data_IF_050359145725
#
_entry.id   IF_050359145725
#
_cell.length_a   1.000
_cell.length_b   1.000
_cell.length_c   1.000
_cell.angle_alpha   90.00
_cell.angle_beta   90.00
_cell.angle_gamma   90.00
#
_symmetry.space_group_name_H-M   'P 1'
#
loop_
_entity.id
_entity.type
_entity.pdbx_description
1 polymer ?
#
# COMPACT_ATOMS: atom_id res chain seq x y z
N UNK A 1 -14.73 16.11 1.11
CA UNK A 1 -13.60 15.78 1.05
C UNK A 1 -13.48 14.35 0.46
N UNK A 2 -12.78 14.01 -0.91
CA UNK A 2 -12.45 12.88 -1.77
C UNK A 2 -12.05 12.12 -0.79
N UNK A 3 -12.14 10.50 -0.94
CA UNK A 3 -11.89 9.47 -0.45
C UNK A 3 -11.16 8.74 -1.57
N UNK A 4 -10.23 8.17 -1.60
CA UNK A 4 -9.47 6.57 -2.50
C UNK A 4 -10.15 5.54 -1.73
N UNK A 5 -10.05 4.48 -2.79
CA UNK A 5 -10.23 3.16 -2.16
C UNK A 5 -8.98 2.58 -2.12
N UNK A 6 -8.73 1.68 -1.01
CA UNK A 6 -7.81 -0.01 -1.25
C UNK A 6 -8.72 -0.82 -1.24
N UNK A 7 -8.54 -1.90 -2.24
CA UNK A 7 -9.17 -3.09 -2.44
C UNK A 7 -8.49 -4.51 -2.46
N UNK A 8 -8.80 -5.14 -1.98
CA UNK A 8 -8.68 -6.87 -2.14
C UNK A 8 -9.75 -7.68 -1.96
N UNK A 9 -9.94 -9.01 -2.74
CA UNK A 9 -10.18 -9.83 -2.59
C UNK A 9 -12.12 -9.36 -1.92
N UNK A 10 -12.53 -8.60 -2.86
CA UNK A 10 -14.21 -7.38 -2.67
C UNK A 10 -14.02 -6.94 -1.17
N UNK A 11 -12.96 -6.83 -0.41
CA UNK A 11 -12.80 -6.03 0.72
C UNK A 11 -12.77 -4.66 0.03
N UNK A 12 -13.00 -3.24 0.74
CA UNK A 12 -12.32 -2.09 0.51
C UNK A 12 -12.64 -1.00 1.85
N UNK A 13 -11.91 -0.45 1.77
CA UNK A 13 -10.95 0.14 3.13
C UNK A 13 -10.67 2.02 2.24
N UNK A 14 -11.07 2.88 3.13
CA UNK A 14 -11.13 3.90 2.00
C UNK A 14 -9.95 4.98 2.93
N UNK A 15 -9.32 5.50 2.12
CA UNK A 15 -8.40 6.63 2.50
C UNK A 15 -8.45 8.08 2.27
N UNK A 16 -8.37 9.07 3.09
CA UNK A 16 -8.37 10.56 2.10
C UNK A 16 -7.11 10.62 1.30
N UNK A 17 -7.76 11.43 0.21
CA UNK A 17 -6.86 11.90 -0.31
C UNK A 17 -5.48 12.45 -0.39
N UNK A 18 -5.98 13.28 0.90
CA UNK A 18 -4.61 14.30 1.37
C UNK A 18 -3.58 13.06 2.38
N UNK A 19 -4.08 12.30 2.44
CA UNK A 19 -3.10 11.31 3.80
C UNK A 19 -2.41 10.12 2.49
N UNK A 20 -2.88 9.97 1.68
CA UNK A 20 -2.75 8.52 0.62
C UNK A 20 -1.65 9.07 0.16
N UNK A 21 -1.38 9.83 -0.28
CA UNK A 21 0.48 10.18 -0.10
C UNK A 21 1.64 9.96 0.69
N UNK A 22 0.96 9.80 1.63
CA UNK A 22 1.89 10.27 2.67
C UNK A 22 2.26 8.78 3.72
N UNK A 23 1.08 7.74 3.01
CA UNK A 23 0.98 6.63 3.25
C UNK A 23 1.82 5.85 2.29
N UNK A 24 1.50 5.97 1.10
CA UNK A 24 2.62 5.44 -0.17
C UNK A 24 3.37 6.12 -0.11
N UNK A 25 4.06 7.37 0.58
CA UNK A 25 5.49 7.60 0.73
C UNK A 25 6.30 6.54 1.61
N UNK A 26 5.23 6.78 2.82
CA UNK A 26 6.16 5.61 3.96
C UNK A 26 6.13 4.00 3.44
N UNK A 27 5.22 3.56 2.97
CA UNK A 27 5.40 2.53 1.99
C UNK A 27 6.44 1.76 0.69
N UNK A 28 6.86 2.97 -0.03
CA UNK A 28 7.60 3.28 -0.88
C UNK A 28 9.02 2.93 0.07
N UNK A 29 9.26 3.49 0.67
CA UNK A 29 10.77 4.02 1.70
C UNK A 29 10.98 2.75 2.62
N UNK A 30 9.94 2.09 2.97
CA UNK A 30 10.29 -0.02 3.34
C UNK A 30 10.54 -0.69 1.90
N UNK A 31 9.84 -0.79 1.44
CA UNK A 31 9.90 -1.37 -0.20
C UNK A 31 11.69 -1.39 -0.62
N UNK A 32 12.06 0.59 -0.53
CA UNK A 32 13.19 0.86 -1.57
C UNK A 32 14.33 0.20 -0.85
N UNK A 33 14.23 -0.33 0.83
CA UNK A 33 15.47 -0.21 1.47
C UNK A 33 15.14 -2.02 1.19
N UNK A 34 14.08 -2.89 1.17
CA UNK A 34 14.26 -4.33 0.79
C UNK A 34 14.30 -4.71 -0.48
N UNK A 35 14.59 -3.90 -1.35
CA UNK A 35 14.48 -4.07 -3.22
C UNK A 35 15.87 -3.96 -2.79
N UNK A 36 17.21 -3.20 -1.84
CA UNK A 36 18.18 -2.77 -2.46
C UNK A 36 18.72 -4.03 -1.74
N UNK A 37 18.06 -4.42 -0.65
CA UNK A 37 19.08 -6.13 -0.03
C UNK A 37 18.60 -7.33 -1.12
N UNK A 38 17.45 -7.11 -1.59
CA UNK A 38 17.03 -8.26 -2.10
C UNK A 38 15.71 -7.93 -3.08
N UNK A 39 16.43 -7.52 -4.28
CA UNK A 39 15.61 -7.25 -5.61
C UNK A 39 14.84 -8.39 -6.60
N UNK A 40 15.27 -9.43 -6.50
CA UNK A 40 14.62 -10.62 -7.13
C UNK A 40 13.34 -10.73 -5.94
N UNK A 41 12.99 -10.80 -4.89
CA UNK A 41 12.58 -10.80 -4.09
C UNK A 41 11.32 -9.64 -4.34
N UNK A 42 11.59 -8.78 -4.01
CA UNK A 42 10.57 -7.49 -3.44
C UNK A 42 10.82 -6.39 -5.02
N UNK A 43 11.71 -6.86 -6.28
CA UNK A 43 11.16 -5.98 -6.95
C UNK A 43 9.59 -5.75 -7.87
N UNK A 44 8.89 -6.66 -7.51
CA UNK A 44 7.73 -7.00 -7.84
C UNK A 44 6.48 -6.06 -7.61
N UNK A 45 6.75 -6.04 -6.02
CA UNK A 45 6.33 -4.60 -5.04
C UNK A 45 6.43 -3.32 -5.26
N UNK A 46 7.76 -3.08 -5.87
CA UNK A 46 8.70 -1.68 -6.34
C UNK A 46 7.53 -1.32 -7.44
N UNK A 47 7.25 -2.02 -8.70
CA UNK A 47 6.62 -1.50 -9.77
C UNK A 47 5.08 -1.33 -9.61
N UNK A 48 4.77 -2.59 -8.45
CA UNK A 48 3.29 -2.23 -7.86
C UNK A 48 3.19 -0.45 -7.37
N UNK A 49 4.18 -0.52 -6.55
CA UNK A 49 4.20 0.95 -5.61
C UNK A 49 4.61 2.45 -7.06
N UNK A 50 5.35 2.09 -8.00
CA UNK A 50 5.37 2.68 -9.10
C UNK A 50 3.93 3.29 -9.44
N UNK A 51 3.24 1.89 -9.90
CA UNK A 51 1.56 2.23 -10.52
C UNK A 51 0.88 2.83 -9.65
N UNK A 52 1.02 2.52 -8.54
CA UNK A 52 -0.24 3.20 -7.50
C UNK A 52 0.11 5.00 -7.32
N UNK A 53 1.70 4.92 -7.22
CA UNK A 53 2.16 6.71 -6.99
C UNK A 53 1.74 7.32 -8.37
N UNK A 54 2.06 6.52 -9.36
CA UNK A 54 1.43 7.27 -10.42
C UNK A 54 -0.12 7.49 -10.93
N UNK A 55 -0.54 6.52 -10.27
CA UNK A 55 -1.85 6.99 -9.78
C UNK A 55 -2.89 8.17 -9.52
N UNK A 56 -2.16 7.72 -8.13
CA UNK A 56 -1.52 9.39 -7.11
C UNK A 56 -1.69 10.57 -7.43
N UNK A 57 -0.41 10.48 -8.85
CA UNK A 57 -0.32 12.30 -9.18
C UNK A 57 -0.90 12.68 -10.53
N UNK A 58 -1.39 11.18 -11.23
CA UNK A 58 -2.16 11.25 -12.63
C UNK A 58 -4.05 11.94 -12.60
N UNK A 59 -4.34 10.49 -11.52
CA UNK A 59 -5.91 11.02 -11.50
C UNK A 59 -6.39 11.90 -10.74
N UNK A 60 -7.65 11.93 -10.51
CA UNK A 60 -8.32 13.54 -10.27
C UNK A 60 -8.72 12.60 -8.72
N UNK A 61 -8.71 13.87 -7.56
CA UNK A 61 -9.45 13.39 -6.47
C UNK A 61 -10.49 12.44 -6.67
N UNK A 62 -10.57 11.34 -5.91
CA UNK A 62 -11.28 10.18 -5.77
C UNK A 62 -11.19 9.15 -6.60
N UNK A 63 -10.19 9.04 -7.26
CA UNK A 63 -10.17 8.32 -8.12
C UNK A 63 -9.18 7.56 -8.04
N UNK A 64 -8.10 8.05 -6.74
CA UNK A 64 -6.54 7.59 -6.82
C UNK A 64 -6.72 6.33 -6.17
N UNK A 65 -7.19 5.17 -6.58
CA UNK A 65 -7.69 3.83 -5.92
C UNK A 65 -6.21 2.79 -5.76
N UNK A 66 -6.13 1.98 -4.75
CA UNK A 66 -5.59 1.69 -4.86
C UNK A 66 -6.02 -0.05 -5.06
N UNK A 67 -5.51 -1.02 -5.99
CA UNK A 67 -5.83 -2.51 -6.49
C UNK A 67 -4.86 -3.22 -5.76
N UNK A 68 -5.18 -4.23 -4.78
CA UNK A 68 -3.84 -4.92 -4.36
C UNK A 68 -4.06 -6.47 -5.36
N UNK A 69 -5.51 -6.44 -5.72
CA UNK A 69 -5.65 -7.47 -6.08
C UNK A 69 -4.66 -8.34 -7.74
N UNK A 70 -4.41 -6.94 -8.35
CA UNK A 70 -3.11 -7.50 -9.79
C UNK A 70 -1.77 -7.36 -8.93
N UNK A 71 -1.58 -7.76 -7.46
CA UNK A 71 -0.25 -7.86 -7.63
C UNK A 71 -0.40 -9.23 -6.37
N UNK A 72 -0.96 -8.92 -5.64
CA UNK A 72 -1.20 -10.11 -4.30
C UNK A 72 -1.76 -11.33 -4.86
N UNK A 73 -1.31 -12.16 -5.44
CA UNK A 73 -1.91 -13.41 -6.69
C UNK A 73 -1.41 -14.16 -6.09
N UNK A 74 -1.08 -14.32 -4.85
CA UNK A 74 -0.40 -15.78 -4.13
C UNK A 74 -0.20 -15.27 -2.33
N UNK A 75 -0.02 -16.52 -1.86
CA UNK A 75 -0.07 -16.04 -0.53
C UNK A 75 1.56 -15.77 0.23
N UNK A 76 2.15 -15.91 -0.59
CA UNK A 76 3.75 -15.65 -0.53
C UNK A 76 3.97 -13.59 -0.54
N UNK A 77 3.52 -12.85 -1.96
CA UNK A 77 3.47 -11.91 -2.39
C UNK A 77 2.77 -11.09 -1.06
N UNK A 78 1.26 -11.68 -0.69
CA UNK A 78 0.67 -10.97 0.65
C UNK A 78 1.54 -11.43 1.72
N UNK A 79 2.48 -12.02 2.22
CA UNK A 79 3.34 -11.92 3.36
C UNK A 79 4.48 -11.07 3.49
N UNK A 80 4.72 -11.19 1.84
CA UNK A 80 5.80 -10.21 1.92
C UNK A 80 5.20 -8.45 1.93
N UNK A 81 3.74 -8.31 1.33
CA UNK A 81 3.16 -7.22 1.63
C UNK A 81 3.09 -6.59 2.54
N UNK A 82 2.45 -7.63 3.70
CA UNK A 82 2.53 -7.64 5.50
C UNK A 82 4.04 -7.16 6.05
N UNK A 83 5.01 -7.54 5.58
CA UNK A 83 6.21 -7.62 6.05
C UNK A 83 6.42 -5.82 5.81
N UNK A 84 6.21 -5.31 4.71
CA UNK A 84 6.51 -4.09 4.17
C UNK A 84 5.84 -2.74 5.01
N UNK A 85 4.66 -3.33 5.31
CA UNK A 85 3.75 -2.51 5.76
C UNK A 85 3.71 -2.30 7.36
N UNK A 86 4.48 -3.71 7.75
CA UNK A 86 5.01 -3.21 9.43
C UNK A 86 6.62 -3.06 9.47
N UNK A 87 7.41 -3.08 8.70
CA UNK A 87 8.29 -2.13 8.56
C UNK A 87 7.78 -0.65 7.89
N UNK A 88 6.85 0.00 6.91
CA UNK A 88 6.86 1.43 7.23
C UNK A 88 5.66 2.31 8.27
N UNK A 89 5.66 1.33 9.27
CA UNK A 89 4.61 1.69 10.44
C UNK A 89 5.69 2.49 11.28
N UNK A 90 7.48 2.31 10.98
CA UNK A 90 8.43 3.02 11.81
C UNK A 90 8.38 4.22 11.10
N UNK A 91 8.51 5.20 11.94
CA UNK A 91 8.86 6.83 12.18
C UNK A 91 7.79 7.55 11.56
N UNK A 92 6.83 7.38 11.81
CA UNK A 92 5.68 7.86 10.86
C UNK A 92 4.53 8.57 12.12
N UNK A 93 4.03 9.80 11.53
CA UNK A 93 2.84 10.12 12.59
C UNK A 93 1.68 9.23 12.69
N UNK A 94 0.95 9.71 13.71
CA UNK A 94 -0.02 8.47 13.98
C UNK A 94 -1.37 8.80 13.24
N UNK A 95 -1.55 10.07 11.97
CA UNK A 95 -2.28 10.16 11.08
C UNK A 95 -2.04 8.84 10.22
N UNK A 96 -0.48 9.13 9.61
CA UNK A 96 0.02 7.86 8.66
C UNK A 96 -0.07 6.22 8.93
N UNK A 97 -0.40 6.19 10.59
CA UNK A 97 -0.22 4.97 10.92
C UNK A 97 -1.24 4.34 11.04
N UNK A 98 -2.56 4.89 11.15
CA UNK A 98 -4.30 4.89 10.85
C UNK A 98 -4.44 4.57 9.18
N UNK A 99 -3.56 5.04 8.58
CA UNK A 99 -4.23 4.86 7.16
C UNK A 99 -3.51 3.84 6.41
N UNK A 100 -1.83 3.52 6.93
CA UNK A 100 -1.13 2.55 6.95
C UNK A 100 -1.86 1.03 7.23
N UNK A 101 -2.46 1.31 8.54
CA UNK A 101 -3.34 0.11 9.44
C UNK A 101 -4.14 -0.29 8.13
N UNK A 102 -5.31 0.81 7.46
CA UNK A 102 -6.34 0.02 6.52
C UNK A 102 -5.89 -0.42 5.52
N UNK A 103 -4.51 -0.55 5.18
CA UNK A 103 -3.85 -1.64 4.30
C UNK A 103 -3.88 -3.01 4.91
N UNK A 104 -3.12 -2.64 6.08
CA UNK A 104 -3.56 -4.44 6.68
C UNK A 104 -4.61 -4.59 7.01
N UNK A 105 -5.73 -4.11 7.36
CA UNK A 105 -7.13 -4.30 7.13
C UNK A 105 -7.64 -4.73 6.60
N UNK A 106 -7.60 -4.45 5.29
CA UNK A 106 -8.13 -4.85 3.69
C UNK A 106 -7.23 -6.39 3.80
N UNK A 107 -6.48 -6.32 4.42
CA UNK A 107 -5.43 -8.22 3.60
C UNK A 107 -6.34 -9.43 5.01
N UNK A 108 -7.00 -8.45 5.90
CA UNK A 108 -7.17 -9.39 7.09
C UNK A 108 -7.55 -10.44 6.70
N UNK A 109 -7.70 -11.88 6.89
CA UNK A 109 -8.46 -13.14 6.66
C UNK A 109 -10.07 -12.70 7.33
N UNK A 110 -11.31 -13.06 7.32
CA UNK A 110 -12.48 -13.06 8.04
C UNK A 110 -11.80 -14.44 9.21
N UNK A 111 -12.25 -14.43 10.46
CA UNK A 111 -12.11 -15.65 10.93
C UNK A 111 -13.05 -16.43 11.21
#
# INVERSE_FOLDING_TARGET
MAHSAIRYQNKTQYIQDALLGGALRSIFIAINNKVSENPSKYGWLLNAMNKWWGDFEELPPGLKDVDLDEWLVNSERKTDFEEILDLSLQNVNNEIVIEIMKFKHVLEKES
#
